data_IF_676395813423
#
_entry.id   IF_676395813423
#
_cell.length_a   1.000
_cell.length_b   1.000
_cell.length_c   1.000
_cell.angle_alpha   90.00
_cell.angle_beta   90.00
_cell.angle_gamma   90.00
#
_symmetry.space_group_name_H-M   'P 1'
#
loop_
_entity.id
_entity.type
_entity.pdbx_description
1 polymer ?
#
# COMPACT_ATOMS: atom_id res chain seq x y z
N UNK A 1 -41.91 0.59 28.89
CA UNK A 1 -41.19 1.66 27.29
C UNK A 1 -39.75 1.97 27.99
N UNK A 2 -38.72 1.16 27.42
CA UNK A 2 -37.26 1.03 27.38
C UNK A 2 -36.94 0.39 25.89
N UNK A 3 -36.01 1.70 24.94
CA UNK A 3 -35.88 1.22 24.10
C UNK A 3 -34.19 1.01 24.51
N UNK A 4 -33.92 -0.62 24.48
CA UNK A 4 -32.42 -0.78 24.17
C UNK A 4 -31.90 -0.38 23.42
N UNK A 5 -30.69 0.95 23.28
CA UNK A 5 -29.87 0.96 22.51
C UNK A 5 -29.33 0.12 21.99
N UNK A 6 -29.49 -0.91 21.33
CA UNK A 6 -28.69 -1.13 20.25
C UNK A 6 -27.50 -0.47 19.78
N UNK A 7 -26.49 -0.61 20.59
CA UNK A 7 -25.03 -0.21 19.54
C UNK A 7 -24.68 -0.67 19.07
N UNK A 8 -24.54 -0.26 17.61
CA UNK A 8 -24.36 -0.50 16.18
C UNK A 8 -22.86 -0.98 16.11
N UNK A 9 -22.44 -1.64 16.08
CA UNK A 9 -21.22 -2.86 15.76
C UNK A 9 -20.76 -2.28 14.31
N UNK A 10 -19.90 -1.52 13.74
CA UNK A 10 -19.49 -1.07 12.19
C UNK A 10 -18.24 -1.79 12.19
N UNK A 11 -17.59 -2.16 11.05
CA UNK A 11 -16.38 -3.04 10.57
C UNK A 11 -16.23 -2.84 9.09
N UNK A 12 -14.98 -1.95 8.55
CA UNK A 12 -15.08 -1.90 7.47
C UNK A 12 -14.95 -3.27 6.55
N UNK A 13 -15.82 -3.48 5.34
CA UNK A 13 -15.58 -4.75 4.72
C UNK A 13 -15.92 -4.15 3.39
N UNK A 14 -14.93 -4.63 2.46
CA UNK A 14 -14.78 -4.19 0.48
C UNK A 14 -15.03 -5.24 0.03
N UNK A 15 -16.45 -5.60 -0.60
CA UNK A 15 -16.01 -6.63 -1.52
C UNK A 15 -15.96 -5.91 -2.99
N UNK A 16 -15.27 -6.94 -3.79
CA UNK A 16 -14.50 -6.91 -5.16
C UNK A 16 -15.46 -7.69 -6.02
N UNK A 17 -15.97 -7.67 -7.48
CA UNK A 17 -16.36 -8.60 -8.08
C UNK A 17 -15.56 -10.13 -7.81
N UNK A 18 -13.89 -10.11 -7.73
CA UNK A 18 -13.22 -11.07 -8.16
C UNK A 18 -12.91 -11.48 -6.57
N UNK A 19 -13.56 -11.25 -5.77
CA UNK A 19 -13.00 -11.28 -4.14
C UNK A 19 -12.85 -10.10 -3.02
N UNK A 20 -13.92 -10.73 -1.92
CA UNK A 20 -13.89 -9.92 -0.80
C UNK A 20 -13.13 -9.28 0.21
N UNK A 21 -12.68 -8.34 0.22
CA UNK A 21 -11.78 -7.90 1.31
C UNK A 21 -12.68 -7.05 2.72
N UNK A 22 -11.53 -7.02 3.73
CA UNK A 22 -11.91 -6.34 4.90
C UNK A 22 -10.58 -5.84 5.35
N UNK A 23 -11.49 -4.73 5.93
CA UNK A 23 -10.12 -3.57 6.55
C UNK A 23 -10.97 -3.71 7.76
N UNK A 24 -9.88 -3.63 8.73
CA UNK A 24 -10.38 -3.16 10.35
C UNK A 24 -9.97 -2.19 10.69
N UNK A 25 -10.28 -1.46 11.30
CA UNK A 25 -9.58 -0.62 12.58
C UNK A 25 -9.47 -0.75 13.74
N UNK A 26 -8.78 -1.04 14.72
CA UNK A 26 -9.30 -0.64 15.78
C UNK A 26 -8.63 -0.07 16.91
N UNK A 27 -9.34 0.72 17.55
CA UNK A 27 -8.69 1.00 19.07
C UNK A 27 -8.44 -1.03 19.52
N UNK A 28 -6.95 -1.08 19.64
CA UNK A 28 -6.51 -2.50 20.23
C UNK A 28 -5.17 -3.03 19.57
N UNK A 29 -4.75 -4.32 20.33
CA UNK A 29 -3.15 -4.72 20.14
C UNK A 29 -3.13 -5.77 19.17
N UNK A 30 -3.77 -6.27 18.43
CA UNK A 30 -3.36 -7.37 17.38
C UNK A 30 -3.89 -7.47 16.18
N UNK A 31 -3.50 -7.82 15.19
CA UNK A 31 -3.97 -8.47 13.79
C UNK A 31 -3.94 -9.91 13.29
N UNK A 32 -3.88 -10.21 12.18
CA UNK A 32 -3.44 -11.12 11.16
C UNK A 32 -3.73 -11.52 10.30
N UNK A 33 -3.01 -11.80 9.15
CA UNK A 33 -3.29 -12.05 7.57
C UNK A 33 -2.87 -13.36 7.35
N UNK A 34 -4.20 -13.77 6.52
CA UNK A 34 -4.37 -15.18 6.06
C UNK A 34 -4.58 -15.28 4.28
N UNK A 35 -4.29 -16.18 3.51
CA UNK A 35 -4.97 -16.36 2.01
C UNK A 35 -5.53 -17.24 2.19
N UNK A 36 -7.07 -17.21 1.08
CA UNK A 36 -7.06 -18.14 -0.05
C UNK A 36 -7.35 -17.98 -1.37
N UNK A 37 -6.67 -18.17 -2.50
CA UNK A 37 -7.04 -17.27 -3.85
C UNK A 37 -6.64 -16.39 -3.81
N UNK A 38 -5.60 -15.74 -3.44
CA UNK A 38 -5.52 -14.16 -4.46
C UNK A 38 -6.08 -13.65 -3.83
N UNK A 39 -6.75 -13.68 -2.67
CA UNK A 39 -7.68 -12.11 -1.83
C UNK A 39 -6.85 -12.24 -0.47
N UNK A 40 -7.11 -10.55 -0.35
CA UNK A 40 -6.98 -10.47 1.24
C UNK A 40 -7.88 -10.23 1.99
N UNK A 41 -7.59 -10.91 2.90
CA UNK A 41 -8.87 -10.65 4.41
C UNK A 41 -8.13 -10.20 5.32
N UNK A 42 -8.90 -9.57 6.20
CA UNK A 42 -8.58 -8.99 7.66
C UNK A 42 -9.56 -9.61 8.80
N UNK A 43 -8.85 -9.84 9.82
CA UNK A 43 -9.32 -10.55 10.91
C UNK A 43 -8.99 -10.53 11.95
N UNK A 44 -9.42 -10.74 13.47
CA UNK A 44 -9.18 -10.10 14.55
C UNK A 44 -9.09 -11.67 15.15
N UNK A 45 -7.89 -12.11 15.97
CA UNK A 45 -7.85 -13.00 16.63
C UNK A 45 -7.97 -12.78 17.98
N UNK A 46 -9.16 -13.07 18.64
CA UNK A 46 -8.86 -12.65 20.20
C UNK A 46 -7.86 -13.38 20.90
N UNK A 47 -7.46 -12.85 21.99
CA UNK A 47 -6.15 -13.32 22.97
C UNK A 47 -6.85 -14.57 23.29
N UNK A 48 -7.51 -15.08 23.72
CA UNK A 48 -8.24 -16.38 24.33
C UNK A 48 -9.55 -16.84 23.43
N UNK A 49 -9.01 -17.51 22.73
CA UNK A 49 -10.53 -18.81 21.83
C UNK A 49 -10.47 -19.73 23.29
N UNK A 50 -11.31 -20.14 23.90
CA UNK A 50 -11.70 -20.80 25.15
C UNK A 50 -13.21 -20.63 24.88
N UNK A 51 -13.47 -19.79 23.78
CA UNK A 51 -15.38 -19.64 23.71
C UNK A 51 -15.55 -19.94 22.37
N UNK A 52 -16.37 -20.97 22.35
CA UNK A 52 -17.10 -21.69 21.39
C UNK A 52 -18.08 -19.86 20.96
N UNK A 53 -17.82 -19.40 19.69
CA UNK A 53 -18.68 -18.51 19.46
C UNK A 53 -19.86 -19.14 18.82
N UNK A 54 -20.78 -18.02 18.34
CA UNK A 54 -22.07 -18.81 17.42
C UNK A 54 -21.95 -17.42 16.28
N UNK A 55 -22.32 -17.33 15.28
CA UNK A 55 -22.67 -16.98 13.74
C UNK A 55 -23.96 -15.86 14.39
N UNK A 56 -23.57 -14.42 14.44
CA UNK A 56 -24.70 -13.65 14.54
C UNK A 56 -25.86 -13.53 13.29
N UNK A 57 -25.30 -14.25 12.29
CA UNK A 57 -26.26 -14.59 11.43
C UNK A 57 -27.17 -15.95 11.00
N UNK A 58 -25.73 -17.00 11.01
CA UNK A 58 -26.63 -18.25 11.17
C UNK A 58 -26.40 -19.18 12.38
N UNK A 59 -25.85 -18.63 13.22
CA UNK A 59 -25.69 -19.10 14.19
C UNK A 59 -25.20 -20.81 14.59
N UNK A 60 -24.41 -20.66 13.36
CA UNK A 60 -23.33 -21.93 13.56
C UNK A 60 -21.86 -21.60 14.12
N UNK A 61 -21.43 -22.91 14.94
CA UNK A 61 -20.18 -22.29 16.11
C UNK A 61 -19.00 -22.17 15.44
N UNK A 62 -18.48 -21.19 15.95
CA UNK A 62 -17.05 -20.96 15.73
C UNK A 62 -15.97 -22.45 15.17
N UNK A 63 -16.41 -23.75 15.85
CA UNK A 63 -15.43 -24.81 15.87
C UNK A 63 -15.46 -25.81 14.75
N UNK A 64 -17.09 -25.49 13.92
CA UNK A 64 -16.98 -26.07 12.48
C UNK A 64 -16.88 -25.29 11.24
N UNK A 65 -16.06 -24.03 11.30
CA UNK A 65 -15.49 -23.26 10.53
C UNK A 65 -13.55 -23.74 9.94
N UNK A 66 -13.13 -23.56 9.29
CA UNK A 66 -11.73 -24.12 8.74
C UNK A 66 -11.05 -22.28 9.12
N UNK A 67 -11.93 -21.14 9.12
CA UNK A 67 -11.61 -20.02 9.10
C UNK A 67 -12.74 -19.29 8.83
N UNK A 68 -13.07 -18.11 9.36
CA UNK A 68 -13.82 -17.14 9.65
C UNK A 68 -13.52 -15.88 11.28
N UNK A 69 -13.81 -14.44 11.43
CA UNK A 69 -14.55 -13.85 12.55
C UNK A 69 -14.32 -12.48 12.07
N UNK A 70 -15.36 -11.40 11.71
CA UNK A 70 -15.15 -10.11 11.34
C UNK A 70 -15.85 -10.30 13.38
N UNK A 71 -15.42 -9.64 14.24
CA UNK A 71 -15.49 -9.38 15.69
C UNK A 71 -15.89 -7.83 16.21
N UNK A 72 -16.65 -7.78 16.75
CA UNK A 72 -16.32 -6.84 16.72
C UNK A 72 -16.50 -6.50 18.70
N UNK A 73 -14.93 -6.13 19.11
CA UNK A 73 -15.05 -6.14 20.42
C UNK A 73 -15.52 -5.56 21.67
N UNK A 74 -16.17 -4.38 21.24
CA UNK A 74 -17.29 -3.55 21.88
C UNK A 74 -18.76 -4.27 21.99
N UNK A 75 -18.85 -5.10 20.92
CA UNK A 75 -20.67 -5.76 20.70
C UNK A 75 -20.38 -7.22 21.06
N UNK A 76 -19.07 -7.75 20.94
CA UNK A 76 -19.38 -9.74 20.95
C UNK A 76 -20.12 -10.26 19.60
N UNK A 77 -20.46 -9.23 18.26
CA UNK A 77 -20.70 -9.55 17.03
C UNK A 77 -19.98 -10.75 16.37
N UNK A 78 -20.40 -11.63 15.72
CA UNK A 78 -19.73 -12.83 14.80
C UNK A 78 -19.94 -13.10 13.77
N UNK A 79 -19.52 -12.64 12.46
CA UNK A 79 -20.33 -13.15 11.23
C UNK A 79 -19.25 -14.46 10.86
N UNK A 80 -19.87 -15.60 10.13
CA UNK A 80 -19.04 -16.59 9.36
C UNK A 80 -18.73 -16.08 8.05
N UNK A 81 -18.13 -16.65 7.07
CA UNK A 81 -17.30 -16.49 5.90
C UNK A 81 -18.67 -16.96 4.74
N UNK A 82 -20.01 -18.09 5.08
CA UNK A 82 -20.94 -18.29 4.36
C UNK A 82 -22.15 -17.01 4.53
N UNK A 83 -22.01 -16.60 5.52
CA UNK A 83 -22.95 -15.03 5.80
C UNK A 83 -22.66 -14.19 5.31
N UNK A 84 -21.46 -13.66 5.29
CA UNK A 84 -20.57 -12.71 4.66
C UNK A 84 -20.80 -12.27 3.21
N UNK A 85 -20.43 -13.99 2.83
CA UNK A 85 -20.66 -13.96 1.09
C UNK A 85 -22.27 -13.52 0.94
N UNK A 86 -23.33 -14.54 1.87
CA UNK A 86 -24.72 -13.75 1.83
C UNK A 86 -25.36 -12.31 1.94
N UNK A 87 -24.40 -11.81 2.38
CA UNK A 87 -24.93 -10.17 3.18
C UNK A 87 -25.17 -9.44 1.63
N UNK A 88 -26.05 -8.94 1.97
CA UNK A 88 -26.62 -7.72 1.04
C UNK A 88 -25.64 -6.18 1.67
N UNK A 89 -24.39 -5.88 1.21
CA UNK A 89 -23.82 -5.01 1.28
C UNK A 89 -24.74 -3.79 0.59
N UNK A 90 -24.75 -2.94 1.52
CA UNK A 90 -25.27 -1.37 0.87
C UNK A 90 -24.17 -0.97 -0.38
N UNK A 91 -24.44 -1.05 -1.38
CA UNK A 91 -23.76 -0.65 -2.75
C UNK A 91 -23.73 0.66 -2.36
N UNK A 92 -22.68 1.38 -2.53
CA UNK A 92 -22.52 3.19 -2.04
C UNK A 92 -23.02 3.36 -3.78
N UNK A 93 -23.85 4.37 -3.75
CA UNK A 93 -23.84 5.42 -5.04
C UNK A 93 -22.77 5.72 -5.52
N UNK A 94 -22.19 6.08 -6.87
CA UNK A 94 -21.17 6.80 -7.41
C UNK A 94 -20.82 7.81 -6.53
N UNK A 95 -20.18 7.62 -5.05
CA UNK A 95 -19.84 8.18 -4.56
C UNK A 95 -18.52 8.38 -4.37
N UNK A 96 -17.53 9.09 -3.43
CA UNK A 96 -16.10 9.18 -3.26
C UNK A 96 -16.19 8.82 -1.74
N UNK A 97 -15.73 7.23 -1.58
CA UNK A 97 -15.48 6.81 0.30
C UNK A 97 -14.10 7.46 0.36
N UNK A 98 -14.03 8.36 1.34
CA UNK A 98 -13.19 8.81 2.04
C UNK A 98 -12.79 7.94 3.30
N UNK A 99 -11.54 7.46 3.27
CA UNK A 99 -10.40 6.73 3.78
C UNK A 99 -9.50 7.65 4.63
N UNK A 100 -10.18 7.54 6.25
CA UNK A 100 -8.87 8.57 7.14
C UNK A 100 -9.04 8.12 8.52
N UNK A 101 -8.44 8.84 9.13
CA UNK A 101 -8.15 8.77 10.70
C UNK A 101 -8.68 9.61 11.79
N UNK A 102 -9.76 9.58 12.71
CA UNK A 102 -10.28 8.43 12.62
C UNK A 102 -11.46 8.21 11.69
N UNK A 103 -11.85 7.00 11.66
CA UNK A 103 -12.59 6.26 10.56
C UNK A 103 -13.74 6.06 10.77
N UNK A 104 -14.81 6.59 10.00
CA UNK A 104 -16.71 5.56 10.23
C UNK A 104 -16.72 4.49 10.33
N UNK A 105 -17.34 3.79 11.33
CA UNK A 105 -17.67 2.06 10.14
C UNK A 105 -18.55 1.97 9.62
N UNK A 106 -18.44 1.00 8.95
CA UNK A 106 -19.58 0.66 7.38
C UNK A 106 -19.09 -0.33 6.77
N UNK A 107 -19.41 -1.16 6.32
CA UNK A 107 -19.49 -1.68 5.14
C UNK A 107 -20.17 -1.07 3.92
N UNK A 108 -18.53 -1.50 3.15
CA UNK A 108 -18.81 -0.74 1.85
C UNK A 108 -18.60 -1.98 0.62
N UNK A 109 -19.40 -1.92 -0.49
CA UNK A 109 -18.77 -2.29 -1.62
C UNK A 109 -18.11 -1.41 -2.89
N UNK A 110 -17.05 -2.69 -3.11
CA UNK A 110 -16.24 -1.08 -4.20
C UNK A 110 -15.83 -1.63 -5.29
N UNK A 111 -16.38 -1.81 -6.46
CA UNK A 111 -16.33 -2.03 -7.64
C UNK A 111 -14.84 -0.80 -8.49
N UNK A 112 -14.45 -1.33 -10.09
CA UNK A 112 -14.41 -0.73 -10.82
C UNK A 112 -14.45 0.40 -10.86
N UNK A 113 -15.95 0.77 -10.73
CA UNK A 113 -16.90 1.86 -10.87
C UNK A 113 -16.57 3.21 -9.84
N UNK A 114 -16.30 2.48 -8.17
CA UNK A 114 -16.42 3.25 -6.89
C UNK A 114 -14.70 3.91 -7.00
N UNK A 115 -14.67 5.04 -6.45
CA UNK A 115 -13.46 6.15 -6.02
C UNK A 115 -13.52 5.61 -4.45
N UNK A 116 -12.08 6.11 -3.87
CA UNK A 116 -11.76 6.44 -3.21
C UNK A 116 -10.58 7.41 -2.79
N UNK A 117 -11.00 8.03 -1.60
CA UNK A 117 -9.60 9.21 -1.16
C UNK A 117 -8.83 8.79 0.23
N UNK A 118 -8.03 8.22 0.17
CA UNK A 118 -7.14 8.18 1.09
C UNK A 118 -6.34 9.85 1.63
N UNK A 119 -6.37 9.66 2.98
CA UNK A 119 -5.79 11.24 3.33
C UNK A 119 -5.94 10.89 5.08
N UNK A 120 -4.80 11.64 5.77
CA UNK A 120 -4.86 11.43 7.29
C UNK A 120 -4.66 9.67 7.68
N UNK A 121 -4.06 9.30 6.55
CA UNK A 121 -4.09 7.54 7.20
C UNK A 121 -2.31 7.00 6.99
N UNK A 122 -2.17 6.21 7.84
CA UNK A 122 -1.01 5.29 7.79
C UNK A 122 -1.63 4.08 7.57
N UNK A 123 -1.14 3.32 6.19
CA UNK A 123 -1.56 1.80 5.76
C UNK A 123 -0.30 0.68 5.18
N UNK A 124 -0.59 -0.31 5.03
CA UNK A 124 0.37 -0.91 4.87
C UNK A 124 0.70 -0.80 3.52
N UNK A 125 1.84 -1.14 2.97
CA UNK A 125 2.24 -1.15 1.18
C UNK A 125 0.87 -2.19 0.33
N UNK A 126 0.35 -3.43 1.15
CA UNK A 126 -0.54 -3.93 0.43
C UNK A 126 -1.75 -3.56 0.24
N UNK A 127 -2.22 -2.73 1.74
CA UNK A 127 -3.56 -2.18 1.58
C UNK A 127 -3.67 -1.06 -0.07
N UNK A 128 -2.55 -0.07 0.44
CA UNK A 128 -2.07 0.66 -0.73
C UNK A 128 -2.52 0.36 -2.21
N UNK A 129 -1.21 -1.34 -1.79
CA UNK A 129 -1.69 -1.59 -3.92
C UNK A 129 -2.68 -2.07 -3.61
N UNK A 130 -3.71 -2.99 -3.18
CA UNK A 130 -5.17 -2.73 -3.55
C UNK A 130 -5.79 -2.07 -3.85
N UNK A 131 -5.56 -0.77 -3.14
CA UNK A 131 -6.78 0.09 -3.76
C UNK A 131 -6.11 0.85 -5.43
N UNK A 132 -5.02 0.56 -5.36
CA UNK A 132 -4.15 1.09 -6.24
C UNK A 132 -4.38 0.12 -7.91
N UNK A 133 -4.54 -0.99 -7.26
CA UNK A 133 -4.64 -2.16 -8.29
C UNK A 133 -6.60 -2.23 -8.52
N UNK A 134 -6.91 -1.89 -8.36
CA UNK A 134 -8.64 -2.79 -7.86
C UNK A 134 -9.73 -1.39 -8.58
N UNK A 135 -9.40 -0.17 -7.36
CA UNK A 135 -10.77 1.50 -7.87
C UNK A 135 -9.81 2.28 -7.83
N UNK A 136 -10.87 3.29 -8.92
CA UNK A 136 -9.95 4.57 -8.83
C UNK A 136 -9.52 5.35 -7.21
N UNK A 137 -8.47 5.10 -7.27
CA UNK A 137 -8.16 5.84 -6.12
C UNK A 137 -7.38 7.46 -5.62
N UNK A 138 -7.87 8.10 -5.32
CA UNK A 138 -6.89 9.48 -4.79
C UNK A 138 -6.04 9.78 -3.75
N UNK A 139 -5.36 10.50 -3.50
CA UNK A 139 -4.51 10.76 -2.30
C UNK A 139 -4.33 11.87 -2.18
N UNK A 140 -5.39 12.33 -0.75
CA UNK A 140 -5.20 13.41 -0.24
C UNK A 140 -3.77 13.50 0.48
N UNK A 141 -4.01 14.70 2.02
CA UNK A 141 -2.60 14.94 2.41
C UNK A 141 -2.20 13.94 3.44
N UNK A 142 -1.42 13.79 4.16
CA UNK A 142 -1.02 12.96 5.03
C UNK A 142 -1.05 11.45 5.24
N UNK A 143 -0.67 10.85 4.02
CA UNK A 143 -0.93 9.48 3.41
C UNK A 143 0.63 8.77 3.76
N UNK A 144 0.78 7.83 4.28
CA UNK A 144 1.71 7.07 4.67
C UNK A 144 1.50 5.53 4.37
N UNK A 145 2.67 4.85 3.63
CA UNK A 145 2.80 3.27 3.73
C UNK A 145 4.14 3.01 4.18
N UNK A 146 3.81 1.30 4.67
CA UNK A 146 4.74 1.14 5.61
C UNK A 146 5.00 -0.42 4.93
N UNK A 147 5.90 -1.25 4.76
CA UNK A 147 5.92 -2.58 4.63
C UNK A 147 4.62 -3.51 4.95
N UNK A 148 4.50 -3.46 6.10
CA UNK A 148 3.73 -4.21 6.97
C UNK A 148 4.30 -5.56 7.12
N UNK A 149 5.13 -5.96 7.19
CA UNK A 149 6.01 -7.51 6.69
C UNK A 149 6.35 -7.85 8.97
N UNK A 150 6.95 -6.59 9.19
CA UNK A 150 6.84 -6.81 10.75
C UNK A 150 5.92 -6.07 11.32
N UNK A 151 5.36 -6.33 10.67
CA UNK A 151 3.60 -5.57 11.09
C UNK A 151 2.73 -6.64 10.83
N UNK A 152 3.04 -7.77 10.59
CA UNK A 152 2.00 -8.63 9.65
C UNK A 152 0.29 -8.73 10.39
N UNK A 153 0.45 -7.90 11.67
CA UNK A 153 -0.29 -8.15 12.39
C UNK A 153 -1.12 -7.08 12.68
N UNK A 154 -1.06 -5.48 11.73
CA UNK A 154 -1.70 -4.49 11.62
C UNK A 154 -0.88 -3.35 10.39
N UNK A 155 -2.31 -3.47 9.49
CA UNK A 155 -2.53 -3.10 8.13
C UNK A 155 -2.64 -1.57 8.04
N UNK A 156 -3.11 -0.87 9.09
CA UNK A 156 -3.92 0.15 9.85
C UNK A 156 -3.38 0.96 10.84
N UNK A 157 -2.41 1.59 11.10
CA UNK A 157 -2.21 2.64 11.98
C UNK A 157 -2.48 3.96 12.21
N UNK A 158 -2.64 4.51 14.06
CA UNK A 158 -2.83 5.99 14.09
C UNK A 158 -2.01 6.77 14.04
N UNK A 159 -2.12 7.83 13.37
CA UNK A 159 -1.40 9.00 13.18
C UNK A 159 -0.30 9.16 13.66
N UNK A 160 0.03 9.51 14.92
CA UNK A 160 0.74 9.27 16.05
C UNK A 160 1.88 7.71 16.37
N UNK A 161 1.45 6.79 15.31
CA UNK A 161 2.45 5.94 15.75
C UNK A 161 3.90 6.18 14.87
N UNK A 162 4.76 5.53 15.62
CA UNK A 162 6.30 5.28 15.66
C UNK A 162 6.72 3.84 15.53
N UNK A 163 7.40 3.82 14.67
CA UNK A 163 7.95 3.04 14.23
C UNK A 163 9.18 2.81 15.11
N UNK A 164 9.06 1.14 15.68
CA UNK A 164 10.24 1.46 16.66
C UNK A 164 10.73 -0.49 16.27
N UNK A 165 11.92 -0.07 15.68
CA UNK A 165 12.98 -1.22 15.92
C UNK A 165 12.61 -2.47 14.76
N UNK A 166 12.15 -2.14 13.83
CA UNK A 166 11.30 -3.48 12.55
C UNK A 166 12.11 -3.45 11.38
N UNK A 167 13.21 -3.71 11.78
CA UNK A 167 14.35 -3.25 10.28
C UNK A 167 13.46 -3.79 8.69
N UNK A 168 13.87 -3.02 7.94
CA UNK A 168 14.38 -3.11 6.62
C UNK A 168 13.76 -3.82 6.11
N UNK A 169 12.42 -3.67 5.56
CA UNK A 169 11.63 -4.81 4.52
C UNK A 169 10.89 -3.35 3.79
N UNK A 170 11.83 -3.33 2.09
CA UNK A 170 11.25 -1.86 1.88
C UNK A 170 9.66 -1.96 1.10
N UNK A 171 9.46 -0.90 0.00
CA UNK A 171 8.01 -0.97 -0.56
C UNK A 171 8.86 -1.73 -1.99
N UNK A 172 8.14 -3.00 -2.66
CA UNK A 172 8.76 -3.68 -3.46
C UNK A 172 6.90 -3.60 -4.20
N UNK A 173 7.17 -3.05 -5.53
CA UNK A 173 6.19 -3.25 -6.68
C UNK A 173 6.87 -3.60 -8.09
N UNK A 174 6.39 -4.55 -8.90
CA UNK A 174 7.72 -4.98 -10.59
C UNK A 174 6.54 -5.07 -11.37
N UNK A 175 5.03 -4.88 -11.10
CA UNK A 175 4.20 -5.04 -12.48
C UNK A 175 3.39 -3.86 -12.09
N UNK A 176 2.40 -3.32 -12.98
CA UNK A 176 1.23 -2.64 -12.20
C UNK A 176 0.56 -3.27 -13.77
N UNK A 177 -1.10 -3.25 -13.15
CA UNK A 177 -2.13 -3.56 -13.84
C UNK A 177 -2.30 -1.93 -14.34
N UNK A 178 -3.14 -2.00 -15.25
CA UNK A 178 -3.95 -1.23 -16.48
C UNK A 178 -4.54 0.71 -14.74
N UNK A 179 -5.43 -0.45 -13.99
CA UNK A 179 -5.82 0.55 -13.28
C UNK A 179 -4.50 1.15 -12.29
N UNK A 180 -3.52 0.54 -11.94
CA UNK A 180 -2.56 1.09 -10.81
C UNK A 180 -1.86 1.61 -11.76
N UNK A 181 -1.83 2.00 -12.88
CA UNK A 181 -0.79 3.13 -13.99
C UNK A 181 -1.76 4.03 -13.66
N UNK A 182 -3.28 4.14 -14.09
CA UNK A 182 -3.76 5.56 -14.04
C UNK A 182 -3.66 5.83 -13.20
N UNK A 183 -3.95 5.01 -11.75
CA UNK A 183 -4.23 5.77 -10.17
C UNK A 183 -2.74 6.54 -9.90
N UNK A 184 -1.43 5.63 -10.17
CA UNK A 184 -0.23 6.63 -9.74
C UNK A 184 0.00 7.87 -10.84
N UNK A 185 -0.25 7.19 -12.43
CA UNK A 185 -0.44 8.75 -12.84
C UNK A 185 -1.58 10.15 -12.31
N UNK A 186 -2.51 9.86 -11.74
CA UNK A 186 -3.03 10.87 -11.18
C UNK A 186 -2.11 11.03 -10.04
N UNK A 187 -1.69 10.54 -8.87
CA UNK A 187 -0.25 11.03 -7.77
C UNK A 187 0.07 12.56 -8.06
N UNK A 188 -0.13 13.24 -7.03
CA UNK A 188 0.76 14.50 -6.97
C UNK A 188 2.27 13.71 -6.64
N UNK A 189 3.38 14.81 -7.23
CA UNK A 189 4.60 14.76 -6.62
C UNK A 189 4.15 14.08 -5.20
N UNK A 190 5.26 13.49 -4.78
CA UNK A 190 5.72 13.45 -2.60
C UNK A 190 4.42 12.54 -2.90
N UNK A 191 3.19 12.59 -3.09
CA UNK A 191 2.04 12.66 -2.35
C UNK A 191 1.68 11.56 -1.04
N UNK A 192 2.72 10.03 -1.28
CA UNK A 192 2.55 9.13 -0.55
C UNK A 192 4.06 9.08 0.40
N UNK A 193 3.95 9.06 1.72
CA UNK A 193 5.23 8.97 2.54
C UNK A 193 5.62 7.46 2.39
N UNK A 194 6.49 6.89 2.51
CA UNK A 194 7.10 5.73 2.58
C UNK A 194 8.11 5.70 3.84
N UNK A 195 7.40 4.85 5.03
CA UNK A 195 8.16 4.48 6.34
C UNK A 195 9.64 3.80 6.45
N UNK A 196 9.65 3.14 4.69
CA UNK A 196 10.64 1.90 4.68
C UNK A 196 11.93 2.02 4.71
N UNK A 197 12.90 1.58 4.41
CA UNK A 197 14.14 1.65 4.79
C UNK A 197 14.34 1.50 3.46
N UNK A 198 13.93 0.57 2.48
CA UNK A 198 14.47 0.45 1.16
C UNK A 198 13.02 0.58 -0.20
N UNK A 199 13.18 0.60 -1.23
CA UNK A 199 12.41 0.95 -2.33
C UNK A 199 13.20 -0.39 -3.27
N UNK A 200 12.33 -1.07 -3.89
CA UNK A 200 12.84 -1.82 -5.01
C UNK A 200 11.92 -2.12 -6.04
N UNK A 201 11.78 -1.50 -7.09
CA UNK A 201 11.17 -1.42 -8.44
C UNK A 201 11.28 -1.98 -9.23
N UNK A 202 10.97 -3.03 -10.23
CA UNK A 202 10.68 -3.52 -11.26
C UNK A 202 10.22 -2.93 -12.57
N UNK A 203 10.16 -2.58 -13.78
CA UNK A 203 9.26 -2.15 -14.66
C UNK A 203 9.02 -1.16 -14.70
N UNK A 204 7.40 -1.07 -15.16
CA UNK A 204 6.58 -0.36 -15.14
C UNK A 204 6.36 0.64 -13.57
N UNK A 205 6.20 -0.49 -12.79
CA UNK A 205 6.32 0.21 -11.40
C UNK A 205 6.97 1.55 -11.25
N UNK A 206 8.31 1.47 -11.18
CA UNK A 206 9.27 2.83 -11.13
C UNK A 206 8.78 4.33 -11.31
N UNK A 207 7.59 4.36 -12.25
CA UNK A 207 6.81 5.37 -12.39
C UNK A 207 6.17 5.65 -10.72
N UNK A 208 6.49 4.74 -10.17
CA UNK A 208 5.33 5.52 -8.70
C UNK A 208 6.66 6.14 -8.08
N UNK A 209 8.27 6.12 -8.39
CA UNK A 209 9.18 6.62 -7.51
C UNK A 209 8.94 8.48 -7.17
N UNK A 210 8.48 9.13 -8.64
CA UNK A 210 8.47 10.58 -8.22
C UNK A 210 7.17 10.96 -7.12
N UNK A 211 6.24 9.52 -6.82
CA UNK A 211 5.16 10.09 -6.19
C UNK A 211 5.51 9.74 -4.79
N UNK A 212 6.96 9.40 -4.47
CA UNK A 212 6.96 8.79 -2.89
C UNK A 212 7.72 10.55 -2.75
N UNK A 213 7.70 10.03 -0.97
CA UNK A 213 8.63 10.69 -0.06
C UNK A 213 8.83 10.12 0.80
N UNK A 214 9.65 10.28 1.58
CA UNK A 214 10.53 9.73 2.39
C UNK A 214 11.54 10.75 3.39
N UNK A 215 11.53 10.40 4.86
CA UNK A 215 12.22 11.32 5.53
C UNK A 215 13.41 11.29 6.05
N UNK A 216 14.13 9.72 5.87
CA UNK A 216 15.03 9.23 6.00
C UNK A 216 15.95 8.65 5.08
N UNK A 217 17.16 8.37 4.95
CA UNK A 217 18.09 8.17 4.29
C UNK A 217 17.77 6.38 3.29
N UNK A 218 17.90 6.50 2.66
CA UNK A 218 17.08 4.95 2.10
C UNK A 218 18.28 4.31 2.25
N UNK A 219 18.11 2.81 3.17
CA UNK A 219 19.14 1.76 2.79
C UNK A 219 19.99 1.47 1.57
N UNK A 220 18.55 0.92 1.18
CA UNK A 220 18.69 0.89 -0.26
C UNK A 220 17.81 1.17 -1.48
N UNK A 221 17.83 1.38 -2.81
CA UNK A 221 17.13 1.63 -3.84
C UNK A 221 17.51 1.05 -4.77
N UNK A 222 16.50 -0.04 -5.54
CA UNK A 222 16.64 -0.77 -6.61
C UNK A 222 15.73 0.26 -7.98
N UNK A 223 16.28 -0.09 -9.05
CA UNK A 223 15.39 0.37 -10.07
C UNK A 223 15.63 -0.51 -11.20
N UNK A 224 15.02 -1.51 -11.85
CA UNK A 224 15.27 -2.02 -12.88
C UNK A 224 14.13 -2.31 -13.89
N UNK A 225 14.34 -1.99 -14.89
CA UNK A 225 13.52 -2.37 -16.37
C UNK A 225 14.22 -2.80 -17.37
N UNK A 226 14.15 -3.93 -18.37
CA UNK A 226 14.53 -4.16 -19.37
C UNK A 226 13.83 -3.30 -20.71
N UNK A 227 13.06 -2.74 -20.41
CA UNK A 227 11.91 -1.84 -21.54
C UNK A 227 12.06 -0.77 -20.98
N UNK A 228 12.06 -0.06 -22.36
CA UNK A 228 12.26 1.39 -22.32
C UNK A 228 10.99 2.24 -22.28
N UNK A 229 9.81 1.63 -23.11
CA UNK A 229 8.24 2.18 -22.81
C UNK A 229 8.50 2.18 -21.09
N UNK A 230 8.64 1.53 -20.27
CA UNK A 230 7.99 1.33 -18.92
C UNK A 230 8.54 2.66 -17.99
N UNK A 231 9.64 3.41 -18.39
CA UNK A 231 9.73 4.83 -18.05
C UNK A 231 10.59 5.99 -18.84
N UNK A 232 9.12 5.98 -19.78
CA UNK A 232 9.00 7.07 -21.01
C UNK A 232 9.02 8.49 -20.12
N UNK A 233 7.89 8.54 -19.68
CA UNK A 233 7.24 9.44 -19.18
C UNK A 233 8.68 10.12 -18.09
N UNK A 234 9.56 9.18 -17.37
CA UNK A 234 10.71 9.51 -16.09
C UNK A 234 11.71 10.34 -17.22
N UNK A 235 11.75 10.19 -18.17
CA UNK A 235 13.10 10.00 -19.38
C UNK A 235 12.54 11.61 -19.53
N UNK A 236 11.61 12.41 -19.89
CA UNK A 236 11.06 13.41 -20.18
C UNK A 236 11.14 14.41 -19.59
N UNK A 237 11.22 13.69 -18.02
CA UNK A 237 11.25 14.45 -16.79
C UNK A 237 12.22 15.65 -16.83
N UNK A 238 12.50 16.86 -15.93
CA UNK A 238 13.67 17.74 -16.21
C UNK A 238 15.09 17.12 -15.21
N UNK A 239 15.77 17.10 -15.49
CA UNK A 239 17.02 16.67 -14.30
C UNK A 239 16.84 17.17 -13.60
N UNK A 240 17.34 16.59 -12.52
CA UNK A 240 17.16 16.26 -11.17
C UNK A 240 15.56 16.73 -10.18
N UNK A 241 15.06 16.26 -11.14
CA UNK A 241 12.98 16.30 -10.50
C UNK A 241 13.17 15.28 -9.72
N UNK A 242 13.59 13.89 -10.08
CA UNK A 242 13.02 12.75 -9.25
C UNK A 242 13.23 13.14 -7.62
N UNK A 243 12.58 13.29 -6.65
CA UNK A 243 13.39 13.39 -5.39
C UNK A 243 13.87 11.53 -4.92
N UNK A 244 15.42 11.80 -4.48
CA UNK A 244 16.26 10.94 -3.89
C UNK A 244 16.33 11.10 -2.62
N UNK A 245 17.25 12.03 -2.71
CA UNK A 245 18.04 12.59 -1.27
C UNK A 245 19.12 12.06 -0.89
N UNK A 246 19.30 10.99 0.00
CA UNK A 246 20.34 10.29 0.71
C UNK A 246 19.89 8.79 1.10
N UNK A 247 21.08 8.01 -0.12
CA UNK A 247 20.57 6.38 0.17
C UNK A 247 22.49 6.24 0.55
N UNK A 248 22.28 4.62 1.36
CA UNK A 248 23.51 3.43 1.46
C UNK A 248 24.15 3.15 -0.07
N UNK A 249 22.61 2.38 -0.98
CA UNK A 249 23.19 1.26 -1.64
C UNK A 249 22.20 1.84 -2.73
N UNK A 250 21.95 2.30 -3.85
CA UNK A 250 21.83 2.16 -4.98
C UNK A 250 22.05 0.91 -6.55
N UNK A 251 21.22 0.54 -6.93
CA UNK A 251 21.06 -0.18 -7.95
C UNK A 251 20.23 0.30 -9.26
N UNK A 252 20.92 0.67 -9.74
CA UNK A 252 19.93 0.97 -11.13
C UNK A 252 20.31 -0.22 -12.20
N UNK A 253 19.34 -0.93 -13.12
CA UNK A 253 19.58 -2.24 -14.12
C UNK A 253 19.18 -1.67 -15.01
N UNK A 254 19.41 -2.48 -16.53
CA UNK A 254 19.12 -1.66 -17.36
C UNK A 254 19.09 -0.76 -18.35
N UNK A 255 17.54 -0.37 -18.72
CA UNK A 255 16.81 0.90 -19.11
C UNK A 255 16.52 1.92 -17.87
N UNK A 256 16.78 1.39 -16.97
CA UNK A 256 16.67 2.34 -15.50
C UNK A 256 17.95 3.19 -15.33
N UNK A 257 18.81 3.07 -15.69
CA UNK A 257 20.75 3.49 -15.87
C UNK A 257 19.94 4.93 -16.26
N UNK A 258 19.53 5.17 -17.27
CA UNK A 258 18.71 6.25 -18.01
C UNK A 258 18.23 7.78 -17.13
N UNK A 259 17.77 6.95 -16.16
CA UNK A 259 17.11 7.91 -15.15
C UNK A 259 18.47 8.30 -14.08
N UNK A 260 19.45 8.24 -13.71
CA UNK A 260 20.43 8.73 -13.34
C UNK A 260 20.16 10.06 -13.20
N UNK A 261 20.52 11.14 -14.70
CA UNK A 261 20.38 12.59 -14.34
C UNK A 261 19.06 12.80 -14.31
N UNK A 262 17.73 12.20 -13.73
CA UNK A 262 16.54 12.62 -13.55
C UNK A 262 17.15 12.57 -11.88
N UNK A 263 17.74 11.95 -11.38
CA UNK A 263 17.22 11.62 -9.89
C UNK A 263 18.43 12.99 -9.27
N UNK A 264 17.66 13.14 -8.06
CA UNK A 264 18.11 14.51 -7.27
C UNK A 264 18.41 13.74 -5.91
N UNK A 265 19.44 13.65 -5.67
CA UNK A 265 20.43 13.13 -5.14
C UNK A 265 21.15 14.43 -4.21
N UNK A 266 21.31 13.99 -2.59
CA UNK A 266 21.98 15.53 -2.28
C UNK A 266 23.24 15.68 -2.42
N UNK A 267 23.91 16.35 -2.24
CA UNK A 267 25.56 16.87 -2.50
C UNK A 267 26.59 16.37 -0.74
N UNK A 268 25.53 15.98 0.03
CA UNK A 268 26.48 15.14 1.39
C UNK A 268 26.13 14.04 1.03
N UNK A 269 25.71 13.43 0.29
CA UNK A 269 25.60 11.61 -0.07
C UNK A 269 26.57 10.93 0.15
N UNK A 270 27.08 10.36 1.86
CA UNK A 270 27.60 8.90 1.96
C UNK A 270 27.66 8.23 1.22
N UNK A 271 26.93 7.81 0.36
CA UNK A 271 26.43 6.44 -0.42
C UNK A 271 27.71 5.35 -0.09
N UNK A 272 27.81 4.12 0.35
CA UNK A 272 28.43 3.02 0.32
C UNK A 272 28.43 2.29 -0.66
N UNK A 273 27.52 2.15 -1.88
CA UNK A 273 27.46 1.23 -3.02
C UNK A 273 26.55 1.97 -3.87
N UNK A 274 26.87 2.70 -5.03
CA UNK A 274 26.46 2.54 -6.59
C UNK A 274 26.38 1.48 -7.26
N UNK A 275 26.02 0.64 -7.84
CA UNK A 275 25.66 -0.06 -8.69
C UNK A 275 25.05 0.37 -10.41
N UNK A 276 25.31 0.23 -11.19
CA UNK A 276 24.93 1.03 -12.42
C UNK A 276 25.41 -0.49 -13.47
N UNK A 277 24.29 -1.12 -13.77
CA UNK A 277 24.37 -2.64 -14.85
C UNK A 277 23.50 -2.35 -16.28
N UNK A 278 23.99 -2.81 -16.78
CA UNK A 278 23.42 -2.42 -18.38
C UNK A 278 23.60 -3.58 -19.64
N UNK A 279 23.00 -4.51 -20.36
CA UNK A 279 23.50 -5.47 -20.80
C UNK A 279 23.50 -4.92 -21.79
N UNK A 280 23.26 -3.98 -22.76
CA UNK A 280 24.11 -3.63 -24.20
C UNK A 280 24.26 -2.17 -24.19
N UNK A 281 24.60 -1.42 -25.05
CA UNK A 281 25.04 -0.46 -25.93
C UNK A 281 23.18 0.69 -25.64
N UNK A 282 22.16 0.30 -26.22
CA UNK A 282 21.17 0.50 -26.64
C UNK A 282 20.43 1.00 -24.63
N UNK A 283 20.46 -0.02 -24.09
CA UNK A 283 20.29 0.68 -22.72
C UNK A 283 20.65 1.66 -21.68
N UNK A 284 22.02 2.12 -22.00
CA UNK A 284 22.03 3.67 -21.52
C UNK A 284 23.03 4.68 -23.13
N UNK A 285 22.11 4.53 -23.84
CA UNK A 285 23.00 5.52 -25.04
C UNK A 285 22.54 7.38 -24.88
N UNK A 286 21.30 6.99 -23.73
CA UNK A 286 20.51 8.53 -23.34
C UNK A 286 21.49 9.07 -22.28
N UNK A 287 21.75 8.36 -21.72
CA UNK A 287 23.05 8.44 -20.28
C UNK A 287 24.23 9.40 -21.14
N UNK A 288 24.54 8.61 -22.17
CA UNK A 288 25.90 9.30 -22.60
C UNK A 288 25.02 10.24 -24.14
N UNK A 289 24.38 10.98 -24.01
CA UNK A 289 23.96 12.08 -24.24
C UNK A 289 24.08 13.42 -23.64
N UNK A 290 23.79 12.70 -22.19
CA UNK A 290 24.34 13.95 -21.18
C UNK A 290 25.44 14.74 -20.88
N UNK A 291 25.97 16.03 -20.79
CA UNK A 291 27.21 16.70 -20.80
C UNK A 291 27.57 16.16 -19.53
N UNK A 292 28.86 16.20 -19.07
CA UNK A 292 30.16 16.20 -18.67
C UNK A 292 29.56 16.71 -17.15
N UNK A 293 29.86 16.25 -16.20
CA UNK A 293 29.08 16.62 -15.09
C UNK A 293 27.50 17.08 -14.58
N UNK A 294 27.00 16.81 -15.32
CA UNK A 294 25.50 17.00 -15.16
C UNK A 294 25.37 15.81 -14.11
N UNK A 295 25.51 14.42 -13.89
CA UNK A 295 24.91 13.72 -12.99
C UNK A 295 25.65 13.68 -11.65
N UNK A 296 25.12 13.88 -10.46
CA UNK A 296 25.30 13.95 -8.78
C UNK A 296 24.84 12.99 -8.39
N UNK A 297 25.96 11.92 -7.51
CA UNK A 297 25.72 11.24 -7.11
C UNK A 297 26.05 11.21 -5.65
N UNK A 298 25.85 12.80 -4.86
CA UNK A 298 27.09 12.99 -3.70
C UNK A 298 28.27 14.24 -3.98
#
# INVERSE_FOLDING_TARGET
GGKENTETVSVLGIKSKEGGMIVIPSQTSFYKVRTLEDVFFLFQQPESMDREGECSVCKRRTGDFQMVSLLDKKNGVFVCEECFKRTRLKKQPQELLEINSPMEHGFFELDSQSSVLLENIKISKKVFFFFIDNVRTEVGKGVTIFSGEKNPDRFVEPLSFKEKGWGERGLNCSELNPMAEENIKRLRKEAVEVGAGSIILDGDAINILPKLRYRKRLSWLSLSTSTREDIEDLLDMPDRSIFVGNFDRMYLKDEAVNLLPKLFIYKDNMAEWLSITAKGYRNYELLLLHKDRSIQVG
#
